data_IF_844804172179
#
_entry.id   IF_844804172179
#
_cell.length_a   1.000
_cell.length_b   1.000
_cell.length_c   1.000
_cell.angle_alpha   90.00
_cell.angle_beta   90.00
_cell.angle_gamma   90.00
#
_symmetry.space_group_name_H-M   'P 1'
#
loop_
_entity.id
_entity.type
_entity.pdbx_description
1 polymer ?
#
# COMPACT_ATOMS: atom_id res chain seq x y z
N UNK A 1 -22.51 -8.35 -1.21
CA UNK A 1 -21.78 -8.85 -2.03
C UNK A 1 -20.47 -9.07 -1.35
N UNK A 2 -20.18 -10.64 -1.00
CA UNK A 2 -18.59 -10.31 -0.35
C UNK A 2 -17.75 -9.64 -0.45
N UNK A 3 -17.14 -8.81 0.43
CA UNK A 3 -16.14 -8.34 0.44
C UNK A 3 -14.74 -9.05 -0.24
N UNK A 4 -14.23 -8.65 -1.56
CA UNK A 4 -13.10 -9.45 -2.12
C UNK A 4 -12.00 -9.19 -1.55
N UNK A 5 -11.70 -10.41 -0.63
CA UNK A 5 -10.80 -10.34 -0.01
C UNK A 5 -9.62 -10.40 -0.79
N UNK A 6 -8.74 -9.57 -0.17
CA UNK A 6 -6.85 -9.50 -0.61
C UNK A 6 -6.21 -10.83 -0.72
N UNK A 7 -5.81 -11.08 -1.26
CA UNK A 7 -4.60 -12.84 -1.18
C UNK A 7 -3.69 -12.15 -0.76
N UNK A 8 -2.98 -12.74 0.26
CA UNK A 8 -1.00 -12.56 0.27
C UNK A 8 -0.49 -11.86 -0.51
N UNK A 9 -0.65 -12.45 -2.00
CA UNK A 9 0.55 -12.57 -2.86
C UNK A 9 -0.20 -10.81 -3.78
N UNK A 10 -1.52 -10.43 -3.34
CA UNK A 10 -1.68 -9.20 -3.71
C UNK A 10 -1.17 -7.95 -3.05
N UNK A 11 -1.77 -8.06 -1.65
CA UNK A 11 -1.24 -8.16 -0.35
C UNK A 11 0.31 -7.40 -0.29
N UNK A 12 1.39 -8.29 -0.79
CA UNK A 12 2.46 -8.17 -0.83
C UNK A 12 2.94 -7.28 -2.04
N UNK A 13 2.52 -7.92 -3.68
CA UNK A 13 2.90 -6.76 -4.81
C UNK A 13 2.55 -5.14 -4.67
N UNK A 14 0.83 -4.70 -4.17
CA UNK A 14 0.48 -3.62 -3.80
C UNK A 14 1.33 -2.59 -2.72
N UNK A 15 1.80 -3.15 -1.63
CA UNK A 15 2.59 -2.88 -0.62
C UNK A 15 4.57 -2.35 -1.48
N UNK A 16 4.80 -3.44 -1.95
CA UNK A 16 5.71 -3.58 -2.88
C UNK A 16 5.73 -2.37 -3.40
N UNK A 17 4.77 -1.78 -4.37
CA UNK A 17 4.23 -0.87 -5.73
C UNK A 17 5.05 0.56 -4.79
N UNK A 18 3.86 0.56 -3.76
CA UNK A 18 3.42 1.97 -2.69
C UNK A 18 5.20 1.78 -2.39
N UNK A 19 5.79 1.05 -1.69
CA UNK A 19 7.09 1.67 -1.46
C UNK A 19 7.70 1.60 -2.53
N UNK A 20 8.00 1.27 -3.59
CA UNK A 20 8.86 1.91 -4.33
C UNK A 20 8.25 3.16 -4.51
N UNK A 21 7.20 3.51 -5.00
CA UNK A 21 6.82 4.72 -5.50
C UNK A 21 6.83 5.91 -4.71
N UNK A 22 6.65 5.98 -3.15
CA UNK A 22 6.45 6.98 -2.52
C UNK A 22 8.30 6.69 -1.24
N UNK A 23 9.17 6.48 -1.50
CA UNK A 23 10.21 6.33 -1.05
C UNK A 23 10.94 7.47 -2.24
N UNK A 24 10.40 7.12 -3.84
CA UNK A 24 11.07 7.88 -4.69
C UNK A 24 9.66 8.52 -6.07
N UNK A 25 9.23 9.68 -5.16
CA UNK A 25 7.87 10.06 -6.32
C UNK A 25 8.08 10.42 -7.22
N UNK A 26 7.24 9.93 -7.86
CA UNK A 26 6.87 10.04 -10.19
C UNK A 26 5.93 10.03 -10.25
N UNK A 27 4.62 9.73 -9.58
CA UNK A 27 3.62 9.44 -10.12
C UNK A 27 2.32 10.57 -9.07
N UNK A 28 1.17 10.73 -9.39
CA UNK A 28 0.21 11.28 -8.51
C UNK A 28 -0.82 10.02 -8.21
N UNK A 29 -1.62 10.48 -6.99
CA UNK A 29 -2.23 9.31 -6.23
C UNK A 29 -2.96 8.43 -7.31
N UNK A 30 -3.44 9.48 -8.36
CA UNK A 30 -4.43 8.56 -9.76
C UNK A 30 -3.75 7.94 -10.53
N UNK A 31 -2.81 8.24 -11.18
CA UNK A 31 -1.88 7.62 -12.09
C UNK A 31 -1.62 6.38 -11.14
N UNK A 32 -1.37 6.26 -9.99
CA UNK A 32 -0.68 5.15 -9.39
C UNK A 32 -2.01 4.19 -9.40
N UNK A 33 -2.71 4.54 -8.93
CA UNK A 33 -3.73 3.63 -8.41
C UNK A 33 -4.14 3.37 -10.19
N UNK A 34 -4.46 4.25 -11.32
CA UNK A 34 -4.52 3.70 -12.39
C UNK A 34 -3.26 2.53 -12.96
N UNK A 35 -2.35 2.30 -12.26
CA UNK A 35 -1.45 1.46 -12.76
C UNK A 35 -1.01 0.42 -11.83
N UNK A 36 -1.59 0.64 -10.56
CA UNK A 36 -1.78 -0.86 -9.39
C UNK A 36 -3.22 -1.31 -10.05
N UNK A 37 -4.26 -0.80 -10.18
CA UNK A 37 -4.91 -1.26 -11.26
C UNK A 37 -5.42 -1.98 -12.32
N UNK A 38 -4.02 -1.79 -13.16
CA UNK A 38 -3.69 -2.81 -14.20
C UNK A 38 -3.13 -3.78 -13.61
N UNK A 39 -2.53 -3.88 -12.64
CA UNK A 39 -1.43 -4.85 -12.21
C UNK A 39 -2.39 -5.54 -11.94
N UNK A 40 -3.24 -5.60 -10.79
CA UNK A 40 -4.44 -5.67 -9.84
C UNK A 40 -5.52 -5.64 -10.15
N UNK A 41 -6.35 -6.28 -11.55
CA UNK A 41 -7.76 -6.13 -11.97
C UNK A 41 -8.86 -6.42 -11.20
N UNK A 42 -8.75 -7.51 -10.62
CA UNK A 42 -9.99 -7.35 -9.69
C UNK A 42 -10.26 -6.99 -8.54
N UNK A 43 -9.03 -5.69 -8.34
CA UNK A 43 -9.36 -5.07 -7.13
C UNK A 43 -9.93 -3.30 -7.38
N UNK A 44 -10.72 -3.40 -6.88
CA UNK A 44 -11.24 -1.70 -6.96
C UNK A 44 -10.35 -0.50 -6.86
N UNK A 45 -10.56 0.49 -7.67
CA UNK A 45 -9.45 1.75 -7.49
C UNK A 45 -10.02 2.31 -5.54
N UNK A 46 -10.66 2.00 -5.82
CA UNK A 46 -11.55 2.53 -3.95
C UNK A 46 -10.58 1.65 -2.98
N UNK A 47 -10.63 0.00 -3.97
CA UNK A 47 -10.05 -0.60 -2.05
C UNK A 47 -8.38 -0.45 -2.10
N UNK A 48 -7.94 -0.34 -3.40
CA UNK A 48 -6.66 0.27 -3.66
C UNK A 48 -6.22 1.50 -3.08
N UNK A 49 -7.05 2.36 -3.06
CA UNK A 49 -6.65 3.57 -2.35
C UNK A 49 -6.97 3.39 -0.73
N UNK A 50 -7.86 2.91 0.09
CA UNK A 50 -7.94 2.60 1.48
C UNK A 50 -6.54 1.84 1.74
N UNK A 51 -6.20 0.68 0.85
CA UNK A 51 -4.69 0.22 1.23
C UNK A 51 -3.82 0.82 0.83
N UNK A 52 -3.47 2.27 -0.01
CA UNK A 52 -2.55 3.06 -0.17
C UNK A 52 -2.15 3.69 1.77
N UNK A 53 -3.74 4.23 1.84
CA UNK A 53 -3.91 5.16 3.24
C UNK A 53 -3.06 3.73 4.17
N UNK A 54 -3.68 2.68 4.61
CA UNK A 54 -3.10 1.82 5.75
C UNK A 54 -1.18 1.90 5.23
N UNK A 55 -0.88 1.77 4.35
CA UNK A 55 0.65 1.56 3.57
C UNK A 55 1.44 2.79 4.46
N UNK A 56 0.30 4.07 4.28
CA UNK A 56 1.01 5.22 4.91
C UNK A 56 1.16 5.14 6.46
N UNK A 57 0.09 4.46 6.81
CA UNK A 57 -0.31 4.69 8.30
C UNK A 57 1.09 3.75 9.28
N UNK A 58 1.57 2.99 8.46
CA UNK A 58 2.50 1.68 8.59
C UNK A 58 4.01 2.50 8.60
N UNK A 59 4.28 2.97 7.86
CA UNK A 59 5.05 3.88 7.39
C UNK A 59 5.36 5.17 8.56
N UNK A 60 4.14 6.14 8.85
CA UNK A 60 4.31 6.84 9.70
C UNK A 60 4.40 6.67 10.88
N UNK A 61 3.91 5.46 11.87
CA UNK A 61 4.31 4.57 13.14
C UNK A 61 5.51 4.10 13.16
N UNK A 62 6.11 3.92 12.36
CA UNK A 62 8.17 3.01 12.20
C UNK A 62 8.51 4.43 11.83
N UNK A 63 8.38 5.76 11.80
CA UNK A 63 8.65 6.96 11.99
C UNK A 63 9.61 7.07 10.58
N UNK A 64 9.11 6.19 9.24
CA UNK A 64 9.84 6.69 7.87
C UNK A 64 9.36 7.21 6.80
N UNK A 65 9.79 8.12 6.40
CA UNK A 65 9.72 8.90 5.67
C UNK A 65 8.88 8.92 4.41
N UNK A 66 8.02 9.34 4.14
CA UNK A 66 7.19 9.16 2.76
C UNK A 66 6.16 10.82 2.27
N UNK A 67 5.94 10.50 1.02
CA UNK A 67 5.22 11.14 0.38
C UNK A 67 3.64 11.16 0.07
N UNK A 68 3.03 10.09 0.52
CA UNK A 68 1.71 9.31 0.28
C UNK A 68 1.01 10.89 0.71
N UNK A 69 0.24 11.69 -0.01
CA UNK A 69 -1.01 12.79 0.12
C UNK A 69 -1.84 12.30 0.61
N UNK A 70 -2.38 11.10 1.19
CA UNK A 70 -3.52 10.57 1.94
C UNK A 70 -3.62 10.96 3.19
N UNK A 71 -4.84 10.60 4.21
CA UNK A 71 -4.87 10.68 5.06
C UNK A 71 -4.66 9.01 5.94
N UNK A 72 -3.81 8.62 6.99
CA UNK A 72 -3.59 7.14 7.14
C UNK A 72 -5.19 6.80 7.96
N UNK A 73 -5.31 5.45 7.62
CA UNK A 73 -6.15 5.00 7.86
C UNK A 73 -5.91 3.93 8.72
N UNK A 74 -6.71 3.96 10.04
CA UNK A 74 -6.26 2.65 11.29
C UNK A 74 -7.16 1.33 11.11
N UNK A 75 -7.59 0.93 10.11
CA UNK A 75 -9.10 0.00 9.89
C UNK A 75 -7.86 -0.95 8.89
N UNK A 76 -6.60 -1.93 9.19
CA UNK A 76 -5.93 -2.68 7.94
C UNK A 76 -6.34 -4.46 8.79
N UNK A 77 -6.30 -5.08 8.20
CA UNK A 77 -6.08 -6.43 8.08
C UNK A 77 -4.75 -7.26 8.68
N UNK A 78 -4.53 -8.05 9.76
CA UNK A 78 -3.21 -8.50 10.18
C UNK A 78 -2.45 -9.00 9.20
N UNK A 79 -2.66 -9.43 8.08
CA UNK A 79 -2.25 -9.95 7.03
C UNK A 79 -2.03 -8.53 6.13
N UNK A 80 -2.18 -7.66 6.15
CA UNK A 80 -1.72 -6.53 5.25
C UNK A 80 -0.77 -5.75 6.13
N UNK A 81 -0.79 -5.53 7.77
CA UNK A 81 0.35 -5.00 8.42
C UNK A 81 2.01 -6.38 8.03
N UNK A 82 1.58 -7.30 8.25
CA UNK A 82 2.74 -8.09 8.35
C UNK A 82 3.46 -8.06 6.92
N UNK A 83 2.42 -7.88 5.90
CA UNK A 83 3.15 -7.87 4.24
C UNK A 83 4.02 -6.65 4.51
N UNK A 84 3.36 -5.41 5.23
CA UNK A 84 4.56 -4.32 4.85
C UNK A 84 5.52 -4.01 6.19
N UNK A 85 5.10 -4.95 7.44
CA UNK A 85 7.04 -4.98 8.07
C UNK A 85 7.77 -5.75 7.63
N UNK A 86 7.08 -7.42 6.31
CA UNK A 86 8.41 -8.27 6.12
C UNK A 86 9.11 -6.90 4.88
N UNK A 87 8.55 -6.28 3.97
CA UNK A 87 8.84 -5.36 3.11
C UNK A 87 9.63 -4.28 3.80
N UNK A 88 9.26 -3.44 4.93
CA UNK A 88 10.30 -2.89 5.24
C UNK A 88 11.47 -3.01 6.23
N UNK A 89 11.08 -4.40 6.49
CA UNK A 89 12.50 -5.21 6.95
C UNK A 89 13.68 -5.59 5.56
N UNK A 90 13.18 -5.98 4.91
CA UNK A 90 13.55 -6.26 3.87
C UNK A 90 13.93 -5.30 2.92
N UNK A 91 13.84 -4.27 2.59
CA UNK A 91 14.10 -3.46 2.30
C UNK A 91 15.35 -2.31 3.16
N UNK A 92 15.44 -2.79 4.70
CA UNK A 92 15.78 -1.95 5.72
C UNK A 92 15.64 -0.39 5.82
N UNK A 93 14.56 0.33 5.43
CA UNK A 93 14.21 1.19 5.60
C UNK A 93 13.90 2.35 6.99
N UNK A 94 14.72 1.42 7.71
CA UNK A 94 14.75 2.50 8.84
C UNK A 94 16.79 3.34 9.27
#
# INVERSE_FOLDING_TARGET
>A
MPQKSWSKAEEYIFSFLCIKQYVVPSLTVEEFLDFAQKSLPRLSKSSLKAKLSNVKHLLDSQKISNTIPLKPLRNFSKTNEDAIKDLIESFKLR
#
